data_IF_431598506165
#
_entry.id   IF_431598506165
#
_cell.length_a   1.000
_cell.length_b   1.000
_cell.length_c   1.000
_cell.angle_alpha   90.00
_cell.angle_beta   90.00
_cell.angle_gamma   90.00
#
_symmetry.space_group_name_H-M   'P 1'
#
loop_
_entity.id
_entity.type
_entity.pdbx_description
1 polymer ?
#
# COMPACT_ATOMS: atom_id res chain seq x y z
N UNK A 1 1.90 -7.68 -14.37
CA UNK A 1 0.98 -7.38 -13.32
C UNK A 1 0.02 -7.26 -14.56
N UNK A 2 0.34 -6.80 -15.55
CA UNK A 2 -1.04 -6.83 -16.76
C UNK A 2 -1.07 -8.03 -16.96
N UNK A 3 -1.13 -9.36 -16.92
CA UNK A 3 -1.47 -10.68 -16.76
C UNK A 3 -2.48 -11.22 -15.54
N UNK A 4 -2.71 -10.27 -14.57
CA UNK A 4 -3.27 -10.61 -13.61
C UNK A 4 -4.91 -10.11 -14.15
N UNK A 5 -5.72 -11.07 -13.77
CA UNK A 5 -7.12 -10.80 -13.46
C UNK A 5 -7.34 -9.74 -12.55
N UNK A 6 -8.63 -9.10 -12.61
CA UNK A 6 -8.84 -8.02 -11.28
C UNK A 6 -9.12 -8.35 -10.15
N UNK A 7 -9.75 -9.46 -9.98
CA UNK A 7 -9.92 -10.20 -8.81
C UNK A 7 -7.98 -10.69 -8.33
N UNK A 8 -7.55 -11.07 -8.64
CA UNK A 8 -5.78 -11.21 -8.58
C UNK A 8 -5.32 -9.97 -8.02
N UNK A 9 -5.36 -9.13 -8.98
CA UNK A 9 -4.73 -7.83 -8.94
C UNK A 9 -5.38 -6.84 -7.91
N UNK A 10 -6.67 -7.38 -7.59
CA UNK A 10 -7.39 -6.57 -5.85
C UNK A 10 -6.88 -7.57 -4.55
N UNK A 11 -6.67 -8.48 -5.22
CA UNK A 11 -5.77 -9.52 -3.68
C UNK A 11 -4.81 -9.33 -3.78
N UNK A 12 -3.82 -9.12 -4.61
CA UNK A 12 -2.73 -9.23 -4.46
C UNK A 12 -2.00 -7.63 -4.09
N UNK A 13 -2.70 -6.75 -4.67
CA UNK A 13 -2.63 -4.67 -4.07
C UNK A 13 -2.90 -4.68 -3.33
N UNK A 14 -4.51 -5.23 -2.78
CA UNK A 14 -5.41 -4.47 -1.88
C UNK A 14 -6.10 -3.54 -2.12
N UNK A 15 -5.98 -3.25 -4.07
CA UNK A 15 -6.89 -1.89 -4.33
C UNK A 15 -7.25 -2.96 -5.55
N UNK A 16 -8.64 -1.81 -6.43
CA UNK A 16 -8.62 -1.79 -7.79
C UNK A 16 -7.57 -1.36 -8.81
N UNK A 17 -7.71 -1.33 -10.13
CA UNK A 17 -6.71 -1.07 -11.16
C UNK A 17 -6.72 0.77 -11.00
N UNK A 18 -8.03 0.99 -11.41
CA UNK A 18 -8.46 2.50 -11.19
C UNK A 18 -7.71 3.18 -9.80
N UNK A 19 -7.65 2.69 -8.72
CA UNK A 19 -6.94 3.27 -7.30
C UNK A 19 -5.71 3.01 -7.52
N UNK A 20 -5.29 2.61 -8.34
CA UNK A 20 -3.90 2.11 -8.59
C UNK A 20 -2.65 2.88 -9.23
N UNK A 21 -3.71 3.59 -10.87
CA UNK A 21 -3.89 4.47 -11.19
C UNK A 21 -4.11 6.08 -10.74
N UNK A 22 -4.55 6.05 -10.28
CA UNK A 22 -4.70 7.14 -8.94
C UNK A 22 -3.91 7.17 -8.38
N UNK A 23 -3.55 6.56 -7.55
CA UNK A 23 -2.15 6.50 -6.72
C UNK A 23 -1.04 6.95 -7.62
N UNK A 24 -0.49 6.19 -8.77
CA UNK A 24 0.44 6.39 -9.67
C UNK A 24 0.23 7.97 -9.78
N UNK A 25 -0.49 8.49 -10.47
CA UNK A 25 -0.86 9.60 -11.06
C UNK A 25 0.01 10.86 -9.51
N UNK A 26 -0.84 10.86 -8.58
CA UNK A 26 -0.49 11.30 -7.17
C UNK A 26 0.82 11.60 -6.80
N UNK A 27 1.66 9.87 -7.21
CA UNK A 27 2.84 9.55 -6.93
C UNK A 27 3.93 10.86 -7.61
N UNK A 28 3.70 10.63 -9.04
CA UNK A 28 4.08 11.19 -10.50
C UNK A 28 4.54 12.33 -9.86
N UNK A 29 3.53 13.38 -9.26
CA UNK A 29 3.85 14.72 -8.73
C UNK A 29 4.90 14.62 -7.70
N UNK A 30 4.99 14.31 -6.78
CA UNK A 30 5.47 14.09 -5.50
C UNK A 30 7.03 13.54 -5.45
N UNK A 31 7.14 12.70 -6.53
CA UNK A 31 8.41 12.01 -6.38
C UNK A 31 9.28 12.31 -8.01
N UNK A 32 10.35 12.92 -7.50
CA UNK A 32 11.14 13.16 -8.95
C UNK A 32 11.70 11.82 -8.92
N UNK A 33 11.98 11.03 -10.03
CA UNK A 33 12.47 10.27 -10.31
C UNK A 33 14.13 10.48 -10.75
N UNK A 34 14.70 11.66 -10.71
CA UNK A 34 15.97 12.03 -11.19
C UNK A 34 16.81 12.35 -10.06
N UNK A 35 16.15 12.77 -8.89
CA UNK A 35 16.62 13.25 -7.36
C UNK A 35 16.73 11.75 -6.80
N UNK A 36 16.16 10.53 -7.03
CA UNK A 36 16.70 9.24 -6.98
C UNK A 36 17.94 8.51 -7.84
N UNK A 37 18.80 8.67 -7.85
CA UNK A 37 19.76 8.29 -8.65
C UNK A 37 20.07 6.80 -8.13
N UNK A 38 19.39 5.77 -8.73
CA UNK A 38 20.01 4.65 -8.57
C UNK A 38 21.67 5.02 -8.96
N UNK A 39 22.54 4.44 -8.06
CA UNK A 39 23.38 4.24 -8.20
C UNK A 39 23.73 3.49 -9.48
N UNK A 40 25.06 4.03 -10.03
CA UNK A 40 25.27 3.20 -11.73
C UNK A 40 25.27 1.98 -12.02
N UNK A 41 25.87 0.97 -10.54
CA UNK A 41 25.66 -0.53 -10.53
C UNK A 41 24.21 -1.45 -10.85
N UNK A 42 23.66 -0.63 -10.42
CA UNK A 42 22.40 -1.24 -10.15
C UNK A 42 21.10 -1.23 -11.67
N UNK A 43 21.66 -1.31 -12.91
CA UNK A 43 20.74 -0.80 -14.11
C UNK A 43 19.29 0.39 -13.83
N UNK A 44 19.91 1.18 -13.48
CA UNK A 44 19.07 2.64 -13.74
C UNK A 44 18.28 2.88 -12.26
N UNK A 45 17.09 3.77 -12.79
CA UNK A 45 16.20 4.43 -11.31
C UNK A 45 14.80 2.99 -11.76
N UNK A 46 14.71 2.80 -10.32
CA UNK A 46 13.57 1.98 -10.32
C UNK A 46 12.00 2.63 -10.36
N UNK A 47 11.65 2.46 -11.60
CA UNK A 47 9.93 2.89 -12.61
C UNK A 47 9.12 3.36 -10.97
N UNK A 48 8.60 4.50 -10.64
CA UNK A 48 7.73 4.82 -10.14
C UNK A 48 6.16 3.42 -9.96
N UNK A 49 5.65 2.72 -11.20
CA UNK A 49 5.01 1.72 -11.11
C UNK A 49 5.50 0.38 -10.56
N UNK A 50 6.42 0.12 -10.53
CA UNK A 50 7.27 -1.21 -9.93
C UNK A 50 7.42 -0.51 -8.15
N UNK A 51 8.17 0.58 -7.78
CA UNK A 51 7.71 1.53 -6.75
C UNK A 51 6.68 1.37 -5.83
N UNK A 52 5.55 1.65 -6.42
CA UNK A 52 3.94 1.18 -5.66
C UNK A 52 3.40 0.21 -5.51
N UNK A 53 3.98 -0.80 -6.48
CA UNK A 53 3.58 -2.47 -6.35
C UNK A 53 4.59 -3.03 -5.23
N UNK A 54 5.32 -2.49 -5.32
CA UNK A 54 6.46 -3.29 -4.43
C UNK A 54 5.91 -2.71 -2.81
N UNK A 55 5.20 -1.80 -2.51
CA UNK A 55 5.43 -0.77 -1.42
C UNK A 55 3.81 -1.56 -0.91
N UNK A 56 2.34 -1.31 -2.27
CA UNK A 56 1.66 -2.03 -1.39
C UNK A 56 1.57 -3.70 -0.98
N UNK A 57 2.54 -4.33 -2.08
CA UNK A 57 2.53 -5.54 -1.67
C UNK A 57 2.62 -6.05 0.02
N UNK A 58 3.90 -5.10 -0.11
CA UNK A 58 4.51 -4.73 1.41
C UNK A 58 3.68 -4.44 2.43
N UNK A 59 2.78 -3.52 2.54
CA UNK A 59 2.04 -3.36 3.17
C UNK A 59 1.01 -4.13 3.59
N UNK A 60 0.30 -4.80 2.34
CA UNK A 60 -0.10 -6.07 2.09
C UNK A 60 0.08 -7.41 3.11
N UNK A 61 0.95 -7.23 3.78
CA UNK A 61 2.28 -8.22 4.62
C UNK A 61 3.02 -9.51 3.30
N UNK A 62 3.44 -8.74 2.49
CA UNK A 62 4.52 -9.58 1.48
C UNK A 62 5.69 -9.88 2.16
N UNK A 63 6.31 -10.68 2.35
CA UNK A 63 7.89 -11.42 2.45
C UNK A 63 9.10 -9.45 1.75
N UNK A 64 10.04 -9.03 2.41
CA UNK A 64 10.60 -8.42 1.51
C UNK A 64 11.49 -9.36 0.75
N UNK A 65 11.61 -10.13 1.16
CA UNK A 65 12.77 -10.77 0.07
C UNK A 65 11.79 -11.34 -0.75
N UNK A 66 11.25 -12.01 -0.66
CA UNK A 66 9.88 -12.06 -2.13
C UNK A 66 9.68 -11.20 -2.83
N UNK A 67 9.79 -9.95 -2.41
CA UNK A 67 9.24 -8.37 -2.79
C UNK A 67 10.99 -8.19 -3.72
N UNK A 68 12.21 -8.04 -3.12
CA UNK A 68 13.30 -8.47 -3.49
C UNK A 68 13.44 -9.19 -4.83
N UNK A 69 13.28 -10.63 -4.87
CA UNK A 69 13.52 -11.49 -5.84
C UNK A 69 12.81 -11.20 -6.87
N UNK A 70 10.82 -10.85 -6.73
CA UNK A 70 10.52 -10.55 -7.76
C UNK A 70 10.38 -9.57 -8.62
N UNK A 71 10.74 -8.62 -8.19
CA UNK A 71 11.13 -7.27 -8.88
C UNK A 71 12.66 -6.76 -9.12
N UNK A 72 13.40 -8.21 -8.81
CA UNK A 72 14.69 -7.57 -8.87
C UNK A 72 15.58 -6.74 -8.39
N UNK A 73 15.49 -6.02 -7.04
CA UNK A 73 15.81 -5.38 -5.91
C UNK A 73 16.75 -5.80 -4.95
N UNK A 74 18.07 -5.42 -4.85
CA UNK A 74 19.19 -5.34 -3.26
C UNK A 74 17.78 -5.52 -2.31
N UNK A 75 17.83 -6.44 -1.20
CA UNK A 75 17.61 -5.97 -0.21
C UNK A 75 18.14 -4.98 0.54
N UNK A 76 19.32 -4.58 0.25
CA UNK A 76 20.10 -3.28 1.06
C UNK A 76 19.71 -1.92 0.86
N UNK A 77 18.64 -2.45 -0.96
CA UNK A 77 17.79 -0.79 -1.39
C UNK A 77 16.83 -0.63 -1.17
N UNK A 78 15.76 -1.99 -0.76
CA UNK A 78 14.89 -2.27 -0.22
C UNK A 78 14.97 -1.66 1.29
N UNK A 79 15.52 -2.01 2.11
CA UNK A 79 15.47 -0.95 3.61
C UNK A 79 16.38 0.17 3.74
N UNK A 80 16.80 0.88 3.01
CA UNK A 80 17.15 2.25 2.87
C UNK A 80 16.24 2.98 3.48
N UNK A 81 16.74 4.28 4.06
CA UNK A 81 16.09 5.48 4.86
C UNK A 81 15.04 6.17 3.55
N UNK A 82 15.57 6.54 2.59
CA UNK A 82 15.91 6.97 1.09
C UNK A 82 15.29 5.70 0.11
N UNK A 83 15.33 4.50 -0.09
CA UNK A 83 14.71 3.65 -0.49
C UNK A 83 13.72 3.59 -1.31
N UNK A 84 13.40 2.65 -2.20
CA UNK A 84 12.08 2.78 -3.09
C UNK A 84 10.51 2.59 -2.03
N UNK A 85 10.62 2.11 -1.04
CA UNK A 85 9.99 1.80 -0.24
C UNK A 85 9.40 2.88 0.72
N UNK A 86 10.40 3.25 1.80
CA UNK A 86 10.46 4.40 2.58
C UNK A 86 9.63 5.86 1.62
N UNK A 87 10.71 5.62 0.48
CA UNK A 87 10.24 7.74 -0.52
C UNK A 87 8.67 7.07 -0.62
N UNK A 88 8.56 6.13 -0.89
CA UNK A 88 7.04 6.13 -1.47
C UNK A 88 5.80 6.02 -0.51
N UNK A 89 6.15 5.48 0.47
CA UNK A 89 5.22 5.40 1.91
C UNK A 89 4.99 6.78 2.21
N UNK A 90 5.95 7.08 2.17
CA UNK A 90 5.77 9.15 2.92
C UNK A 90 5.43 10.14 1.88
N UNK A 91 5.73 9.63 0.81
CA UNK A 91 4.71 10.38 -0.16
C UNK A 91 3.31 10.03 -0.38
N UNK A 92 2.66 8.99 -0.02
CA UNK A 92 1.51 8.39 0.40
C UNK A 92 0.92 8.96 1.38
N UNK A 93 1.63 8.97 2.22
CA UNK A 93 1.05 9.76 3.79
C UNK A 93 1.14 11.27 3.39
N UNK A 94 1.64 11.83 2.83
CA UNK A 94 1.33 13.45 2.40
C UNK A 94 0.55 13.59 1.54
N UNK A 95 -0.25 12.50 1.13
CA UNK A 95 -0.77 12.73 0.43
C UNK A 95 -2.58 13.02 0.80
N UNK A 96 -3.16 14.36 0.71
CA UNK A 96 -4.35 14.73 1.21
C UNK A 96 -5.64 13.92 0.66
N UNK A 97 -5.33 13.38 -0.31
CA UNK A 97 -6.45 11.94 -0.87
C UNK A 97 -6.53 10.70 -0.42
N UNK A 98 -5.42 10.57 0.28
CA UNK A 98 -5.95 9.78 1.63
C UNK A 98 -5.70 9.97 2.80
N UNK A 99 -6.93 10.14 3.31
CA UNK A 99 -7.50 10.96 4.49
C UNK A 99 -8.45 9.66 4.79
N UNK A 100 -7.81 9.21 6.73
CA UNK A 100 -8.58 8.04 6.91
C UNK A 100 -10.04 9.87 7.98
N UNK A 101 -10.74 9.43 7.17
CA UNK A 101 -12.16 10.17 7.83
C UNK A 101 -12.32 10.18 8.84
N UNK A 102 -11.77 10.84 10.07
CA UNK A 102 -11.85 10.23 11.19
C UNK A 102 -13.38 11.43 11.63
N UNK A 103 -13.75 12.08 11.15
CA UNK A 103 -14.67 13.16 10.91
C UNK A 103 -16.08 13.08 11.47
N UNK A 104 -16.22 11.56 11.40
CA UNK A 104 -17.79 10.44 11.49
C UNK A 104 -18.53 11.42 11.43
N UNK A 105 -18.90 11.74 10.19
CA UNK A 105 -20.61 12.22 10.00
C UNK A 105 -21.36 11.20 10.92
N UNK A 106 -22.41 11.37 11.62
CA UNK A 106 -22.70 10.14 12.33
C UNK A 106 -23.13 9.24 11.49
N UNK A 107 -24.12 9.46 10.70
CA UNK A 107 -24.26 8.65 9.48
C UNK A 107 -23.49 7.33 8.52
N UNK A 108 -22.23 7.71 8.88
CA UNK A 108 -20.84 7.07 7.90
C UNK A 108 -20.00 5.74 9.18
N UNK A 109 -20.26 6.60 10.14
CA UNK A 109 -19.65 5.61 11.34
C UNK A 109 -20.86 4.07 11.22
N UNK A 110 -22.33 4.80 11.39
CA UNK A 110 -23.41 3.72 11.55
C UNK A 110 -23.50 2.51 10.09
N UNK A 111 -23.21 3.43 8.92
CA UNK A 111 -22.84 2.49 7.72
C UNK A 111 -22.18 1.73 8.26
N UNK A 112 -20.35 1.89 8.12
CA UNK A 112 -19.69 0.97 8.39
C UNK A 112 -20.20 0.14 9.75
N UNK A 113 -20.32 0.27 10.84
CA UNK A 113 -21.34 -0.69 12.17
C UNK A 113 -22.22 -1.58 11.44
N UNK A 114 -23.21 -0.78 10.38
CA UNK A 114 -24.13 -2.17 9.93
C UNK A 114 -23.67 -2.89 8.85
N UNK A 115 -22.58 -2.76 8.07
CA UNK A 115 -21.59 -3.25 7.20
C UNK A 115 -20.99 -4.31 8.24
N UNK A 116 -20.22 -4.57 9.50
CA UNK A 116 -19.75 -5.05 9.91
C UNK A 116 -20.97 -6.23 10.93
N UNK A 117 -22.12 -5.38 10.72
CA UNK A 117 -23.10 -6.21 11.91
C UNK A 117 -23.37 -7.23 10.47
N UNK A 118 -23.83 -7.02 8.99
CA UNK A 118 -24.20 -7.88 8.35
C UNK A 118 -23.21 -8.67 7.81
N UNK A 119 -21.90 -8.48 7.96
CA UNK A 119 -20.90 -9.60 7.41
C UNK A 119 -20.98 -11.02 7.87
N UNK A 120 -21.35 -11.34 6.90
CA UNK A 120 -21.79 -13.34 7.31
C UNK A 120 -21.79 -14.18 8.06
N UNK A 121 -20.15 -13.93 8.45
CA UNK A 121 -19.60 -14.99 9.54
C UNK A 121 -19.78 -14.46 11.05
N UNK A 122 -20.28 -12.91 11.14
CA UNK A 122 -20.40 -12.61 12.45
C UNK A 122 -22.04 -12.64 13.08
N UNK A 123 -22.97 -12.90 12.37
CA UNK A 123 -24.13 -12.60 12.59
C UNK A 123 -24.50 -11.80 14.19
N UNK A 124 -24.49 -10.54 14.02
CA UNK A 124 -24.32 -9.95 15.03
C UNK A 124 -23.24 -10.01 16.18
N UNK A 125 -22.10 -10.65 16.47
CA UNK A 125 -21.39 -10.81 17.35
C UNK A 125 -20.44 -9.33 17.94
N UNK A 126 -20.67 -8.81 16.40
CA UNK A 126 -19.75 -7.71 16.56
C UNK A 126 -20.56 -6.25 16.56
N UNK A 127 -21.24 -5.89 16.99
CA UNK A 127 -22.11 -5.17 17.25
C UNK A 127 -21.75 -3.59 17.48
N UNK A 128 -22.01 -2.25 16.64
CA UNK A 128 -20.89 -1.07 16.74
C UNK A 128 -19.78 -1.03 16.52
N UNK A 129 -19.18 -2.34 15.54
CA UNK A 129 -18.01 -2.54 14.86
C UNK A 129 -17.77 -1.00 13.94
N UNK A 130 -16.58 -0.47 14.22
CA UNK A 130 -16.68 0.81 13.20
C UNK A 130 -15.52 0.60 12.64
N UNK A 131 -14.18 -0.44 13.27
CA UNK A 131 -13.08 -0.83 12.59
C UNK A 131 -12.53 -2.00 13.41
N UNK A 132 -11.55 -2.58 12.35
CA UNK A 132 -10.58 -3.73 13.01
C UNK A 132 -9.16 -3.19 12.92
N UNK A 133 -8.74 -3.35 13.63
CA UNK A 133 -6.91 -2.88 13.79
C UNK A 133 -5.91 -4.35 14.13
N UNK A 134 -5.21 -4.66 12.83
CA UNK A 134 -4.41 -5.60 13.23
C UNK A 134 -3.01 -5.16 13.48
N UNK A 135 -2.44 -5.90 15.03
CA UNK A 135 -0.68 -5.45 15.35
C UNK A 135 0.35 -5.94 14.05
N UNK A 136 1.23 -5.25 13.43
CA UNK A 136 2.08 -5.76 12.70
C UNK A 136 3.51 -5.92 14.13
N UNK A 137 4.19 -6.99 14.42
CA UNK A 137 5.08 -6.89 15.47
C UNK A 137 6.12 -7.00 14.98
N UNK A 138 6.77 -6.05 14.51
CA UNK A 138 8.19 -5.75 14.17
C UNK A 138 9.25 -6.03 15.12
N UNK A 139 9.68 -6.83 14.99
CA UNK A 139 10.98 -8.27 15.75
C UNK A 139 12.05 -6.98 15.39
N UNK A 140 12.76 -5.98 15.96
CA UNK A 140 14.01 -5.42 16.02
C UNK A 140 14.78 -5.95 16.65
N UNK A 141 16.25 -6.30 15.77
CA UNK A 141 17.54 -7.25 16.33
C UNK A 141 18.34 -6.28 16.82
#
# INVERSE_FOLDING_TARGET
MDDLSDKEFRRTYRCTRASFDKLLKVLSKKIDLKLNHARKDTGGAIPLRVRLAMTLRFLAGASYLDLCMLYGVASGTFYKDNGPIWTTIRALDDCDTIEFDWSGEKGHLEDIANGFDNCGLANGLIHGCVMAIDALVIRTR
#
